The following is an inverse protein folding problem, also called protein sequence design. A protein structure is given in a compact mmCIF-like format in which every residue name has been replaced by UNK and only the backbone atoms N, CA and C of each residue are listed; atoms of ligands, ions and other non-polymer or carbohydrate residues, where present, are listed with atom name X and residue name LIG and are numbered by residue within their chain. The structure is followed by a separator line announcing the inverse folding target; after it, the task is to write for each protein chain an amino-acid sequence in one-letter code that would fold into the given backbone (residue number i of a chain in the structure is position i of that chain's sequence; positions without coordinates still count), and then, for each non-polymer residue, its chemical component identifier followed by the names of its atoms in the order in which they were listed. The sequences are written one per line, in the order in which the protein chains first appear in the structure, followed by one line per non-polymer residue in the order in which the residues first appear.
data_IF_074299365944
#
_entry.id   IF_074299365944
#
_cell.length_a   1.000
_cell.length_b   1.000
_cell.length_c   1.000
_cell.angle_alpha   90.00
_cell.angle_beta   90.00
_cell.angle_gamma   90.00
#
_symmetry.space_group_name_H-M   'P 1'
#
loop_
_entity.id
_entity.type
_entity.pdbx_description
1 polymer ?
#
# COMPACT_ATOMS: atom_id res chain seq x y z
N UNK A 1 24.98 -28.92 -4.47
CA UNK A 1 24.00 -29.14 -4.30
C UNK A 1 22.87 -29.78 -4.84
N UNK A 2 21.84 -30.74 -4.13
CA UNK A 2 20.85 -31.20 -5.27
C UNK A 2 19.74 -30.84 -4.20
N UNK A 3 18.41 -30.34 -5.19
CA UNK A 3 17.27 -30.00 -4.68
C UNK A 3 15.87 -30.84 -4.49
N UNK A 4 15.85 -31.32 -2.95
CA UNK A 4 14.88 -32.66 -2.84
C UNK A 4 13.60 -32.30 -2.01
N UNK A 5 12.38 -32.90 -2.33
CA UNK A 5 11.34 -32.84 -1.25
C UNK A 5 11.73 -34.45 -0.64
N UNK A 6 11.35 -33.90 0.36
CA UNK A 6 11.27 -35.34 1.46
C UNK A 6 10.56 -37.00 1.14
N UNK A 7 9.44 -36.26 0.50
CA UNK A 7 8.45 -37.71 0.19
C UNK A 7 8.96 -38.30 -1.23
N UNK A 8 9.63 -37.22 -1.97
CA UNK A 8 10.03 -38.01 -3.41
C UNK A 8 11.94 -38.47 -3.05
N UNK A 9 12.31 -37.68 -2.23
CA UNK A 9 13.46 -38.45 -1.64
C UNK A 9 13.46 -39.92 -1.15
N UNK A 10 12.42 -39.79 -0.15
CA UNK A 10 12.42 -41.53 0.24
C UNK A 10 11.92 -42.38 -0.75
N UNK A 11 11.16 -42.10 -1.87
CA UNK A 11 10.57 -42.64 -2.69
C UNK A 11 11.68 -43.74 -3.93
N UNK A 12 12.91 -42.90 -4.13
CA UNK A 12 13.95 -43.08 -4.54
C UNK A 12 14.80 -43.92 -3.50
N UNK A 13 14.82 -43.53 -2.54
CA UNK A 13 16.04 -44.23 -1.44
C UNK A 13 14.84 -45.60 -0.99
N UNK A 14 14.05 -45.73 -1.10
CA UNK A 14 12.93 -46.98 -0.58
C UNK A 14 12.76 -46.97 0.97
N UNK A 15 13.16 -46.13 1.55
CA UNK A 15 12.83 -45.48 3.15
C UNK A 15 11.51 -44.63 3.07
N UNK A 16 11.29 -45.05 4.19
CA UNK A 16 10.06 -43.78 5.32
C UNK A 16 10.25 -42.42 4.82
N UNK A 17 9.05 -41.61 4.90
CA UNK A 17 9.45 -40.30 4.66
C UNK A 17 10.06 -39.81 5.96
N UNK A 18 9.46 -40.14 6.87
CA UNK A 18 10.04 -39.29 8.39
C UNK A 18 11.07 -40.47 8.64
N UNK A 19 11.63 -41.03 8.40
CA UNK A 19 13.85 -41.58 7.92
C UNK A 19 14.19 -40.64 7.79
N UNK A 20 13.40 -39.84 6.63
CA UNK A 20 14.65 -38.64 5.77
C UNK A 20 13.85 -37.91 6.68
N UNK A 21 13.17 -37.10 7.39
CA UNK A 21 12.74 -35.77 8.44
C UNK A 21 13.55 -36.35 9.44
N UNK A 22 13.93 -37.31 10.41
CA UNK A 22 15.01 -38.16 10.91
C UNK A 22 16.48 -37.81 11.04
N UNK A 23 16.60 -37.80 9.53
CA UNK A 23 18.22 -37.73 9.11
C UNK A 23 18.54 -35.97 9.07
N UNK A 24 17.41 -35.46 8.54
CA UNK A 24 17.19 -33.87 8.41
C UNK A 24 17.43 -33.32 10.30
N UNK A 25 16.39 -34.20 11.04
CA UNK A 25 16.45 -33.30 12.07
C UNK A 25 17.49 -33.51 13.11
N UNK A 26 17.92 -34.80 12.70
CA UNK A 26 19.66 -35.39 13.43
C UNK A 26 20.51 -34.96 13.18
N UNK A 27 20.65 -34.25 12.25
CA UNK A 27 22.28 -33.77 11.34
C UNK A 27 22.91 -34.71 10.66
N UNK A 28 22.27 -35.91 10.41
CA UNK A 28 22.64 -36.85 9.68
C UNK A 28 22.90 -36.89 8.71
N UNK A 29 21.85 -35.57 8.06
CA UNK A 29 21.86 -35.23 6.47
C UNK A 29 21.77 -33.88 6.52
N UNK A 30 23.16 -33.15 6.61
CA UNK A 30 23.01 -31.95 6.34
C UNK A 30 22.39 -31.75 5.13
N UNK A 31 20.85 -30.60 5.95
CA UNK A 31 20.59 -29.84 4.86
C UNK A 31 19.72 -28.55 5.23
N UNK A 32 19.62 -27.56 4.13
CA UNK A 32 19.14 -26.12 4.09
C UNK A 32 17.82 -26.17 3.81
N UNK A 33 16.98 -25.25 4.51
CA UNK A 33 15.36 -25.42 4.12
C UNK A 33 15.57 -24.54 2.54
N UNK A 34 14.73 -24.73 1.65
CA UNK A 34 14.51 -24.04 0.37
C UNK A 34 13.15 -23.78 0.32
N UNK A 35 12.63 -22.65 -0.49
CA UNK A 35 11.02 -22.26 -0.69
C UNK A 35 10.03 -23.43 -1.19
N UNK A 36 9.27 -23.67 -0.93
CA UNK A 36 7.98 -24.43 -1.17
C UNK A 36 8.38 -25.91 -0.53
N UNK A 37 8.65 -26.00 0.35
CA UNK A 37 9.05 -27.51 1.17
C UNK A 37 9.97 -28.62 0.69
N UNK A 38 10.89 -27.77 0.16
CA UNK A 38 12.18 -28.54 -0.69
C UNK A 38 13.34 -27.81 0.59
N UNK A 39 14.21 -29.10 -0.19
CA UNK A 39 15.96 -28.96 1.42
C UNK A 39 16.78 -28.91 0.18
N UNK A 40 17.54 -28.08 0.28
CA UNK A 40 18.95 -27.75 -0.23
C UNK A 40 20.14 -29.30 0.45
N UNK A 41 20.64 -29.69 -0.47
CA UNK A 41 21.51 -31.74 0.48
C UNK A 41 22.77 -30.99 -0.59
N UNK A 42 24.04 -31.31 0.28
CA UNK A 42 25.50 -31.47 -0.86
C UNK A 42 25.09 -32.98 -1.08
N UNK A 43 25.80 -32.97 -2.79
CA UNK A 43 25.57 -34.48 -3.66
C UNK A 43 26.98 -35.14 -2.35
N UNK A 44 28.02 -34.94 -1.68
CA UNK A 44 28.53 -35.53 -0.98
C UNK A 44 27.86 -36.26 0.00
N UNK A 45 27.40 -35.28 0.88
CA UNK A 45 26.62 -36.07 2.13
C UNK A 45 25.71 -36.65 1.55
N UNK A 46 24.18 -36.98 0.89
CA UNK A 46 23.47 -37.95 0.60
C UNK A 46 24.46 -38.86 0.26
N UNK A 47 25.23 -38.71 -0.82
CA UNK A 47 26.33 -40.73 -0.85
C UNK A 47 27.01 -40.84 0.00
N UNK A 48 27.15 -40.09 0.87
CA UNK A 48 28.15 -40.70 2.34
C UNK A 48 27.07 -41.41 3.04
N UNK A 49 25.60 -40.89 3.30
CA UNK A 49 24.66 -41.00 3.92
C UNK A 49 24.09 -42.43 3.49
N UNK A 50 24.03 -42.58 1.57
CA UNK A 50 24.15 -43.83 1.24
C UNK A 50 24.76 -44.93 1.70
N UNK A 51 25.79 -44.74 1.44
CA UNK A 51 26.65 -45.80 1.52
C UNK A 51 27.08 -46.25 2.93
N UNK A 52 26.69 -45.15 4.15
CA UNK A 52 26.34 -45.89 5.39
C UNK A 52 25.12 -46.59 5.49
N UNK A 53 24.18 -46.67 4.60
CA UNK A 53 23.10 -47.29 5.17
C UNK A 53 22.67 -48.10 3.96
N UNK A 54 23.67 -48.43 3.40
CA UNK A 54 23.32 -49.07 1.73
C UNK A 54 22.68 -49.18 1.05
N UNK A 55 21.92 -48.24 0.95
CA UNK A 55 21.29 -47.38 -0.38
C UNK A 55 21.42 -47.76 -1.45
N UNK A 56 20.96 -48.05 -2.20
CA UNK A 56 21.00 -47.52 -3.90
C UNK A 56 20.66 -46.18 -3.99
N UNK A 57 22.14 -45.26 -4.82
CA UNK A 57 21.71 -43.97 -5.25
C UNK A 57 22.02 -43.69 -6.69
N UNK A 58 22.00 -44.78 -7.11
CA UNK A 58 22.43 -44.47 -8.37
C UNK A 58 20.95 -44.16 -9.63
N UNK A 59 19.38 -44.54 -8.95
CA UNK A 59 18.32 -44.43 -9.31
C UNK A 59 17.57 -42.78 -8.80
N UNK A 60 18.58 -41.78 -8.20
CA UNK A 60 18.38 -40.47 -7.65
C UNK A 60 18.30 -39.83 -9.20
N UNK A 61 16.84 -39.67 -9.27
CA UNK A 61 16.62 -38.71 -10.45
C UNK A 61 17.02 -37.42 -10.18
N UNK A 62 18.18 -36.93 -11.19
CA UNK A 62 18.99 -35.66 -10.84
C UNK A 62 18.15 -34.80 -11.65
N UNK A 63 17.41 -33.74 -10.79
CA UNK A 63 16.36 -32.37 -11.10
C UNK A 63 18.13 -31.46 -10.98
N UNK A 64 18.86 -31.33 -11.55
CA UNK A 64 20.07 -30.47 -11.51
C UNK A 64 19.59 -29.14 -11.56
N UNK A 65 19.31 -28.60 -10.39
CA UNK A 65 19.11 -26.99 -10.56
C UNK A 65 20.18 -26.62 -11.88
N UNK A 66 19.85 -25.80 -12.70
CA UNK A 66 20.83 -26.00 -13.94
C UNK A 66 21.50 -24.57 -13.35
N UNK A 67 22.55 -24.84 -12.36
CA UNK A 67 23.72 -23.58 -12.43
C UNK A 67 24.50 -23.49 -13.77
N UNK A 68 23.69 -23.20 -14.69
CA UNK A 68 24.04 -22.65 -15.91
C UNK A 68 25.46 -21.95 -15.05
N UNK A 69 26.23 -21.43 -15.55
CA UNK A 69 26.28 -20.25 -15.97
C UNK A 69 24.91 -20.20 -16.66
N UNK A 70 24.51 -18.96 -15.99
CA UNK A 70 23.79 -17.75 -16.96
C UNK A 70 25.32 -17.39 -17.04
N UNK A 71 25.39 -17.28 -18.15
CA UNK A 71 25.74 -16.10 -18.90
C UNK A 71 24.15 -15.66 -18.86
N UNK A 72 24.51 -14.87 -17.61
CA UNK A 72 23.52 -13.35 -17.44
C UNK A 72 24.54 -12.96 -19.10
N UNK A 73 23.95 -13.33 -20.31
CA UNK A 73 24.65 -13.02 -21.94
C UNK A 73 24.91 -11.31 -21.19
N UNK A 74 25.94 -11.40 -21.39
CA UNK A 74 26.82 -10.02 -20.84
C UNK A 74 24.90 -8.80 -20.49
N UNK A 75 24.78 -9.13 -19.87
CA UNK A 75 23.76 -7.79 -19.64
C UNK A 75 24.28 -6.97 -20.27
N UNK A 76 24.30 -6.09 -21.58
CA UNK A 76 24.27 -4.79 -21.89
C UNK A 76 23.49 -4.22 -21.20
N UNK A 77 23.89 -3.54 -20.13
CA UNK A 77 23.59 -2.58 -19.47
C UNK A 77 23.56 -1.36 -20.78
N UNK A 78 22.62 -1.67 -21.42
CA UNK A 78 22.25 -0.09 -22.56
C UNK A 78 22.70 0.98 -21.47
N UNK A 79 23.83 1.22 -20.81
CA UNK A 79 24.05 2.55 -20.34
C UNK A 79 23.24 3.71 -20.63
N UNK A 80 22.93 3.69 -21.85
CA UNK A 80 22.40 4.90 -22.31
C UNK A 80 21.00 4.83 -22.00
N UNK A 81 20.39 3.73 -21.42
CA UNK A 81 18.84 3.22 -20.42
C UNK A 81 18.64 3.04 -18.70
N UNK A 82 19.85 2.95 -18.94
CA UNK A 82 20.02 3.08 -17.07
C UNK A 82 20.32 4.20 -16.34
N UNK A 83 18.81 4.98 -16.00
CA UNK A 83 18.90 5.80 -14.78
C UNK A 83 20.09 5.54 -13.38
N UNK A 84 20.92 6.61 -13.41
CA UNK A 84 21.50 6.47 -12.11
C UNK A 84 20.27 7.52 -11.11
N UNK A 85 20.17 6.66 -10.04
CA UNK A 85 18.91 7.13 -9.23
C UNK A 85 20.03 7.53 -7.83
N UNK A 86 20.26 9.04 -7.69
CA UNK A 86 20.67 9.14 -6.25
C UNK A 86 19.62 9.23 -5.40
N UNK A 87 20.01 7.86 -4.38
CA UNK A 87 19.50 7.68 -3.15
C UNK A 87 19.08 8.74 -2.83
N UNK A 88 17.83 9.07 -1.73
CA UNK A 88 17.22 9.96 -1.36
C UNK A 88 16.70 11.02 -2.17
N UNK A 89 15.36 11.01 -1.50
CA UNK A 89 14.61 12.26 -1.96
C UNK A 89 15.05 13.47 -1.16
N UNK A 90 15.33 14.54 -1.89
CA UNK A 90 16.04 15.36 -1.14
C UNK A 90 14.63 16.00 -0.44
N UNK A 91 13.18 16.18 -1.51
CA UNK A 91 12.20 17.04 -1.14
C UNK A 91 11.48 16.38 -0.23
N UNK A 92 11.74 15.38 -0.07
CA UNK A 92 10.97 14.74 1.80
C UNK A 92 12.05 14.39 2.88
N UNK A 93 12.93 15.13 2.99
CA UNK A 93 14.07 14.72 4.03
C UNK A 93 13.40 14.90 4.96
N UNK A 94 12.42 15.48 5.95
CA UNK A 94 11.87 15.94 7.04
C UNK A 94 11.30 14.41 7.27
N UNK A 95 10.55 13.57 6.46
CA UNK A 95 9.97 12.23 6.56
C UNK A 95 10.73 11.44 5.89
N UNK A 96 12.32 11.45 5.24
CA UNK A 96 13.02 10.25 4.93
C UNK A 96 14.01 9.27 6.21
N UNK A 97 13.78 10.28 7.07
CA UNK A 97 14.40 9.22 8.65
C UNK A 97 13.33 8.61 8.68
N UNK A 98 11.87 8.58 9.14
CA UNK A 98 10.92 8.04 9.37
C UNK A 98 10.88 6.79 8.49
N UNK A 99 10.70 7.41 7.05
CA UNK A 99 10.07 6.41 5.99
C UNK A 99 11.54 5.39 5.94
N UNK A 100 12.51 5.42 5.84
CA UNK A 100 13.74 4.58 6.19
C UNK A 100 13.91 3.55 6.65
N UNK A 101 12.81 3.37 7.98
CA UNK A 101 12.62 2.34 8.36
C UNK A 101 11.80 1.40 8.25
N UNK A 102 11.29 1.69 6.52
CA UNK A 102 10.03 0.71 6.31
C UNK A 102 10.67 -1.06 5.90
N UNK A 103 10.11 -2.06 6.59
CA UNK A 103 10.39 -2.62 5.99
C UNK A 103 9.71 -3.32 4.99
N UNK A 104 9.18 -2.69 3.99
CA UNK A 104 8.59 -3.22 2.71
C UNK A 104 7.66 -4.36 2.72
N UNK A 105 7.16 -4.33 4.11
CA UNK A 105 6.33 -6.10 4.70
C UNK A 105 4.98 -6.04 4.04
N UNK A 106 4.26 -4.78 3.25
CA UNK A 106 2.70 -4.86 2.86
C UNK A 106 2.00 -4.97 3.85
N UNK A 107 1.78 -4.67 4.93
CA UNK A 107 1.02 -4.68 5.56
C UNK A 107 -0.57 -3.10 5.23
N UNK A 108 0.21 -2.13 5.04
CA UNK A 108 -0.45 -0.98 4.22
C UNK A 108 -0.92 -1.33 2.98
N UNK A 109 -0.38 -1.90 2.22
CA UNK A 109 -1.07 -2.00 0.74
C UNK A 109 -2.15 -2.98 1.20
N UNK A 110 -2.16 -4.42 1.77
CA UNK A 110 -3.36 -4.81 2.15
C UNK A 110 -4.41 -4.26 3.20
N UNK A 111 -4.16 -3.07 4.24
CA UNK A 111 -5.37 -2.67 4.32
C UNK A 111 -5.84 -1.49 3.44
N UNK A 112 -5.46 -1.61 2.23
CA UNK A 112 -5.39 -0.01 1.51
C UNK A 112 -6.41 -0.25 0.51
N UNK A 113 -7.82 0.74 0.38
CA UNK A 113 -9.09 0.08 -0.60
C UNK A 113 -8.70 0.59 -2.15
N UNK A 114 -7.44 1.55 -2.42
CA UNK A 114 -7.03 1.89 -3.37
C UNK A 114 -5.42 1.16 -4.09
N UNK A 115 -5.46 0.38 -3.14
CA UNK A 115 -4.12 -0.94 -3.54
C UNK A 115 -4.67 -1.08 -5.10
N UNK A 116 -3.46 -1.14 -5.54
CA UNK A 116 -3.57 -1.38 -6.99
C UNK A 116 -3.83 -0.83 -8.24
N UNK A 117 -4.69 0.03 -7.78
CA UNK A 117 -5.15 1.18 -8.81
C UNK A 117 -4.18 1.69 -9.54
N UNK A 118 -4.25 2.23 -11.07
CA UNK A 118 -2.55 1.96 -11.54
C UNK A 118 -1.71 1.38 -11.16
N UNK A 119 -1.75 0.45 -10.98
CA UNK A 119 -0.68 -0.68 -10.46
C UNK A 119 -0.34 -0.03 -9.08
N UNK A 120 -0.42 0.62 -8.66
CA UNK A 120 0.22 1.53 -7.49
C UNK A 120 -0.25 1.11 -5.95
N UNK A 121 0.01 1.16 -4.75
CA UNK A 121 -0.31 0.90 -3.40
C UNK A 121 0.57 1.81 -2.55
N UNK A 122 0.22 1.88 -1.18
CA UNK A 122 0.92 2.69 -0.25
C UNK A 122 2.46 2.16 0.12
N UNK A 123 2.89 1.17 0.01
CA UNK A 123 4.08 0.35 -0.09
C UNK A 123 4.73 0.92 -1.24
N UNK A 124 4.57 0.95 -2.58
CA UNK A 124 5.11 1.04 -3.68
C UNK A 124 5.35 2.53 -3.29
N UNK A 125 4.17 3.77 -2.79
CA UNK A 125 4.69 5.18 -2.66
C UNK A 125 5.84 5.19 -2.06
N UNK A 126 5.60 4.49 -0.76
CA UNK A 126 6.78 4.58 0.20
C UNK A 126 8.18 4.54 -0.37
N UNK A 127 8.06 3.06 -0.93
CA UNK A 127 9.33 2.80 -1.71
C UNK A 127 10.10 3.72 -2.87
N UNK A 128 9.24 4.27 -3.47
CA UNK A 128 9.43 5.37 -4.33
C UNK A 128 10.36 6.90 -3.73
N UNK A 129 9.66 7.00 -2.56
CA UNK A 129 10.79 7.99 -2.08
C UNK A 129 12.04 7.33 -1.55
N UNK A 130 12.01 6.07 -0.95
CA UNK A 130 13.20 5.96 -0.51
C UNK A 130 14.05 5.98 -2.02
N UNK A 131 13.76 5.28 -2.22
CA UNK A 131 14.38 5.29 -3.87
C UNK A 131 14.67 6.34 -4.64
N UNK A 132 14.49 7.74 -4.34
CA UNK A 132 14.63 8.75 -5.17
C UNK A 132 13.81 8.74 -6.54
N UNK A 133 12.49 8.02 -6.72
CA UNK A 133 11.28 8.38 -7.49
C UNK A 133 10.62 9.60 -6.87
N UNK A 134 10.64 10.01 -6.38
CA UNK A 134 9.88 11.15 -5.78
C UNK A 134 9.32 12.28 -7.01
N UNK A 135 10.19 11.94 -7.83
CA UNK A 135 9.33 13.46 -9.05
C UNK A 135 8.17 12.44 -9.64
N UNK A 136 8.43 10.68 -9.64
CA UNK A 136 7.78 10.09 -10.77
C UNK A 136 6.28 10.07 -9.73
N UNK A 137 6.81 10.31 -8.29
CA UNK A 137 5.43 9.86 -7.16
C UNK A 137 4.46 11.22 -7.46
N UNK A 138 5.13 12.23 -7.22
CA UNK A 138 4.62 14.11 -7.55
C UNK A 138 3.83 13.67 -9.02
N UNK A 139 3.97 13.15 -9.95
CA UNK A 139 3.56 13.26 -11.03
C UNK A 139 2.60 12.48 -11.10
N UNK A 140 2.50 11.91 -10.82
CA UNK A 140 1.86 9.75 -10.46
C UNK A 140 0.05 11.05 -10.08
N UNK A 141 -0.91 10.26 -10.67
CA UNK A 141 -2.51 10.35 -9.87
C UNK A 141 -2.62 9.97 -8.61
N UNK A 142 -1.65 9.05 -8.69
CA UNK A 142 -2.30 7.83 -6.98
C UNK A 142 -2.07 8.90 -5.62
N UNK A 143 -1.63 9.71 -5.10
CA UNK A 143 -1.47 10.38 -4.15
C UNK A 143 -2.77 10.83 -4.22
N UNK A 144 -3.49 11.35 -5.31
CA UNK A 144 -4.58 12.15 -5.20
C UNK A 144 -5.82 10.96 -5.25
N UNK A 145 -5.80 9.88 -5.06
CA UNK A 145 -6.92 8.93 -5.44
C UNK A 145 -6.78 8.32 -3.79
N UNK A 146 -5.26 8.32 -3.14
CA UNK A 146 -5.52 8.48 -1.47
C UNK A 146 -6.64 9.18 -1.31
N UNK A 147 -7.56 8.73 0.23
CA UNK A 147 -8.11 8.74 0.50
C UNK A 147 -7.84 10.10 1.52
N UNK A 148 -6.70 9.43 2.17
CA UNK A 148 -5.69 10.22 3.36
C UNK A 148 -6.29 9.45 4.93
N UNK A 149 -6.74 8.44 4.70
CA UNK A 149 -7.88 7.61 5.60
C UNK A 149 -6.81 7.27 7.16
N UNK A 150 -5.35 6.69 6.88
CA UNK A 150 -4.55 6.28 7.64
C UNK A 150 -4.57 4.89 8.31
N UNK A 151 -5.53 4.21 7.80
CA UNK A 151 -6.04 2.31 7.77
C UNK A 151 -4.39 2.11 7.34
N UNK A 152 -3.18 2.67 6.18
CA UNK A 152 -1.83 2.01 6.29
C UNK A 152 -1.07 2.08 7.50
N UNK A 153 -1.11 3.65 7.92
CA UNK A 153 -0.13 3.69 9.26
C UNK A 153 -0.85 2.73 10.62
N UNK A 154 -1.77 2.82 10.77
CA UNK A 154 -2.59 1.99 11.52
C UNK A 154 -2.27 0.48 11.85
N UNK A 155 -2.06 -0.18 10.44
CA UNK A 155 -1.53 -1.64 9.99
C UNK A 155 0.14 -1.92 10.17
N UNK A 156 0.49 -0.69 10.43
CA UNK A 156 2.07 -0.64 10.09
C UNK A 156 2.66 -0.87 11.30
N UNK A 157 3.62 -2.29 11.20
CA UNK A 157 4.39 -2.11 12.21
C UNK A 157 6.27 -1.21 12.39
N UNK A 158 5.93 -0.51 11.97
CA UNK A 158 6.99 0.27 11.75
C UNK A 158 6.50 1.79 12.16
N UNK A 159 5.43 2.15 12.26
CA UNK A 159 4.85 3.40 12.47
C UNK A 159 5.54 4.29 11.44
N UNK A 160 5.18 4.17 10.14
CA UNK A 160 5.86 5.20 9.19
C UNK A 160 4.59 5.75 8.67
N UNK A 161 4.51 6.86 8.77
CA UNK A 161 4.13 8.11 8.45
C UNK A 161 3.69 8.61 6.51
N UNK A 162 3.12 7.71 6.60
CA UNK A 162 2.53 7.52 4.97
C UNK A 162 1.61 8.56 4.97
N UNK A 163 0.64 8.85 5.23
CA UNK A 163 -0.34 10.01 5.18
C UNK A 163 0.34 11.44 5.08
N UNK A 164 1.46 11.80 6.17
CA UNK A 164 1.98 12.51 6.13
C UNK A 164 3.18 12.99 5.08
N UNK A 165 3.43 12.26 4.47
CA UNK A 165 4.59 11.86 3.30
C UNK A 165 3.56 12.02 2.05
N UNK A 166 2.49 11.23 2.13
CA UNK A 166 1.69 11.73 0.89
C UNK A 166 0.66 12.93 0.50
N UNK A 167 0.51 13.50 1.98
CA UNK A 167 0.71 15.30 1.82
C UNK A 167 1.18 16.32 1.67
N UNK A 168 2.56 15.71 2.11
CA UNK A 168 3.48 16.19 1.24
C UNK A 168 3.70 16.44 -0.12
N UNK A 169 3.67 15.33 -0.57
CA UNK A 169 4.24 14.98 -2.10
C UNK A 169 3.09 15.45 -2.89
N UNK A 170 1.46 15.76 -2.37
CA UNK A 170 0.47 16.55 -2.90
C UNK A 170 1.04 17.86 -3.07
N UNK A 171 1.14 17.97 -1.71
CA UNK A 171 1.47 19.73 -1.34
C UNK A 171 3.14 20.41 -3.04
N UNK A 172 4.03 19.25 -3.73
CA UNK A 172 4.75 19.40 -4.42
C UNK A 172 4.40 19.68 -5.81
N UNK A 173 3.46 19.37 -6.00
CA UNK A 173 2.82 19.40 -7.40
C UNK A 173 2.68 21.06 -7.98
N UNK A 174 2.78 21.25 -8.71
CA UNK A 174 2.92 22.36 -9.63
C UNK A 174 1.10 22.70 -9.69
N UNK A 175 0.55 24.24 -9.36
CA UNK A 175 -0.62 23.88 -8.62
C UNK A 175 -1.46 24.06 -10.72
N UNK A 176 -1.36 24.44 -11.40
CA UNK A 176 -1.66 23.99 -13.02
C UNK A 176 -1.86 22.52 -13.24
N UNK A 177 -1.09 21.56 -12.47
CA UNK A 177 -1.20 20.63 -12.85
C UNK A 177 -2.19 19.01 -11.66
N UNK A 178 -2.11 19.89 -10.75
CA UNK A 178 -3.53 19.61 -9.86
C UNK A 178 -4.48 19.01 -10.56
N UNK A 179 -5.65 18.27 -9.88
CA UNK A 179 -6.51 17.53 -10.68
C UNK A 179 -7.72 18.54 -10.44
N UNK A 180 -7.98 18.66 -11.63
CA UNK A 180 -8.98 20.63 -11.76
C UNK A 180 -9.90 20.56 -11.33
N UNK A 181 -11.58 19.52 -11.01
CA UNK A 181 -12.08 19.73 -9.62
C UNK A 181 -11.71 19.64 -8.37
N UNK A 182 -10.48 19.38 -7.73
CA UNK A 182 -9.74 20.01 -6.73
C UNK A 182 -9.53 20.99 -6.70
N UNK A 183 -8.68 22.00 -7.81
CA UNK A 183 -8.12 22.86 -7.70
C UNK A 183 -9.08 24.01 -7.72
N UNK A 184 -10.24 23.67 -7.94
CA UNK A 184 -11.10 24.49 -8.74
C UNK A 184 -11.91 25.04 -7.43
N UNK A 185 -12.77 23.78 -6.69
CA UNK A 185 -13.01 23.36 -5.18
C UNK A 185 -12.20 24.37 -3.91
N UNK A 186 -10.82 24.63 -4.37
CA UNK A 186 -10.35 24.94 -3.08
C UNK A 186 -9.96 26.44 -3.77
N UNK A 187 -9.74 26.95 -4.99
CA UNK A 187 -10.06 28.42 -5.17
C UNK A 187 -11.05 29.09 -4.55
N UNK A 188 -12.19 28.33 -5.10
CA UNK A 188 -13.49 28.54 -4.71
C UNK A 188 -13.56 28.71 -3.05
N UNK A 189 -13.28 27.69 -2.44
CA UNK A 189 -13.26 28.49 -1.37
C UNK A 189 -12.09 29.91 -0.46
N UNK A 190 -11.34 30.08 -1.19
CA UNK A 190 -10.48 30.87 -0.77
C UNK A 190 -11.06 32.48 -1.29
N UNK A 191 -12.04 32.10 -2.39
CA UNK A 191 -12.65 33.34 -3.02
C UNK A 191 -13.84 33.79 -2.83
N UNK A 192 -14.35 32.50 -1.98
CA UNK A 192 -16.43 33.07 -1.73
C UNK A 192 -16.61 32.28 -0.43
N UNK A 193 -15.20 31.58 0.27
CA UNK A 193 -15.80 30.48 2.00
C UNK A 193 -16.43 28.98 1.84
N UNK A 194 -16.78 28.97 0.68
CA UNK A 194 -16.82 28.13 0.35
C UNK A 194 -16.73 27.26 -0.78
N UNK A 195 -16.64 25.90 -0.88
CA UNK A 195 -16.24 24.67 -2.85
C UNK A 195 -17.42 25.01 -3.69
N UNK A 196 -18.37 25.31 -3.29
CA UNK A 196 -19.32 25.83 -4.37
C UNK A 196 -19.96 26.97 -4.58
N UNK A 197 -19.29 27.74 -3.77
CA UNK A 197 -19.70 29.23 -4.01
C UNK A 197 -20.84 29.65 -4.12
N UNK A 198 -21.52 28.85 -2.80
CA UNK A 198 -23.18 29.11 -2.41
C UNK A 198 -22.93 30.43 -1.77
N UNK A 199 -23.58 31.80 -2.06
CA UNK A 199 -23.41 33.15 -1.56
C UNK A 199 -24.37 32.64 0.08
N UNK A 200 -24.24 33.38 0.86
CA UNK A 200 -24.47 33.47 2.69
C UNK A 200 -26.14 33.80 2.35
N UNK A 201 -26.68 34.77 1.48
CA UNK A 201 -27.56 35.42 1.57
C UNK A 201 -28.96 34.12 0.85
N UNK A 202 -28.22 33.17 -0.21
CA UNK A 202 -28.96 31.71 -0.48
C UNK A 202 -28.61 30.64 0.11
N UNK A 203 -27.93 30.81 1.02
CA UNK A 203 -27.66 29.47 1.99
C UNK A 203 -28.30 29.80 3.20
N UNK A 204 -28.78 31.04 3.91
CA UNK A 204 -29.96 31.44 5.15
C UNK A 204 -31.43 31.70 4.48
N UNK A 205 -31.06 31.78 3.21
CA UNK A 205 -32.77 31.95 2.46
C UNK A 205 -32.93 30.10 2.51
N UNK A 206 -32.23 29.30 1.77
CA UNK A 206 -32.44 27.76 1.57
C UNK A 206 -32.87 27.53 3.29
N UNK A 207 -32.43 27.51 4.43
CA UNK A 207 -32.41 27.07 5.44
C UNK A 207 -33.80 27.54 6.46
N UNK A 208 -34.15 28.88 5.81
CA UNK A 208 -35.13 29.46 6.18
C UNK A 208 -36.83 28.51 5.38
N UNK A 209 -36.94 28.56 4.48
CA UNK A 209 -37.70 27.29 3.63
C UNK A 209 -37.74 26.01 3.84
N UNK A 210 -36.62 25.64 4.37
CA UNK A 210 -36.77 24.23 4.66
C UNK A 210 -37.07 24.00 6.20
N UNK A 211 -36.60 24.96 6.89
CA UNK A 211 -37.95 24.72 8.40
C UNK A 211 -38.89 25.70 8.99
N UNK A 212 -39.62 26.52 7.77
CA UNK A 212 -41.03 26.49 7.54
C UNK A 212 -41.56 25.35 6.76
N UNK A 213 -40.88 24.45 5.57
CA UNK A 213 -42.04 22.99 5.32
C UNK A 213 -41.52 22.18 6.08
N UNK A 214 -40.75 21.90 7.21
CA UNK A 214 -41.00 21.20 8.05
C UNK A 214 -41.76 21.38 9.23
N UNK A 215 -41.42 23.08 9.84
CA UNK A 215 -42.87 23.47 10.91
C UNK A 215 -44.31 22.76 10.70
N UNK A 216 -44.25 23.25 8.90
CA UNK A 216 -45.85 23.15 8.52
C UNK A 216 -46.63 21.32 8.41
N UNK A 217 -44.99 20.69 7.82
CA UNK A 217 -45.38 18.94 7.52
C UNK A 217 -45.66 18.47 8.79
N UNK A 218 -44.47 18.39 9.68
CA UNK A 218 -44.47 17.23 10.87
C UNK A 218 -43.63 17.84 11.99
N UNK A 219 -42.97 19.02 11.82
CA UNK A 219 -42.39 19.72 13.25
C UNK A 219 -42.89 21.02 13.76
N UNK A 220 -44.58 21.06 14.14
CA UNK A 220 -44.61 22.80 14.25
C UNK A 220 -44.00 23.13 15.25
N UNK A 221 -43.72 24.42 15.45
CA UNK A 221 -42.43 25.63 15.86
C UNK A 221 -40.95 25.54 15.77
N UNK A 222 -40.77 24.13 14.84
CA UNK A 222 -39.17 24.09 14.13
C UNK A 222 -38.66 25.63 13.48
N UNK A 223 -37.70 25.49 13.69
CA UNK A 223 -37.04 26.77 13.21
C UNK A 223 -35.23 26.44 12.58
N UNK A 224 -34.59 26.91 11.93
CA UNK A 224 -33.72 26.93 11.62
C UNK A 224 -32.44 28.12 11.65
N UNK A 225 -32.11 28.05 13.21
CA UNK A 225 -31.01 29.10 13.99
C UNK A 225 -29.67 29.08 13.11
N UNK A 226 -29.50 30.30 12.63
CA UNK A 226 -27.80 30.20 12.28
C UNK A 226 -27.07 31.29 12.78
N UNK A 227 -26.19 31.04 13.18
CA UNK A 227 -24.65 31.56 14.08
C UNK A 227 -24.94 32.05 15.20
N UNK A 228 -26.42 31.50 15.89
CA UNK A 228 -26.43 32.12 17.65
C UNK A 228 -25.61 31.69 18.29
N UNK A 229 -25.42 33.13 19.08
CA UNK A 229 -24.13 33.13 20.08
C UNK A 229 -24.87 31.98 21.17
N UNK A 230 -23.68 31.59 21.95
CA UNK A 230 -24.52 30.81 23.50
C UNK A 230 -25.20 29.32 22.78
N UNK A 231 -25.52 29.20 21.53
CA UNK A 231 -25.66 27.30 21.20
C UNK A 231 -24.47 26.84 21.92
N UNK A 232 -25.48 25.49 22.10
CA UNK A 232 -24.94 24.30 22.32
C UNK A 232 -24.56 22.92 21.21
N UNK A 233 -24.81 23.28 20.19
CA UNK A 233 -25.07 22.48 19.37
C UNK A 233 -24.66 22.89 18.00
N UNK A 234 -23.43 22.58 17.40
CA UNK A 234 -23.02 23.14 15.70
C UNK A 234 -23.07 22.35 15.02
N UNK A 235 -24.01 22.47 13.81
CA UNK A 235 -24.15 21.39 12.76
C UNK A 235 -23.65 21.80 11.81
N UNK A 236 -22.51 20.76 11.36
CA UNK A 236 -21.84 20.90 9.95
C UNK A 236 -22.29 20.75 8.54
N UNK A 237 -23.43 21.03 7.83
CA UNK A 237 -24.11 20.46 6.54
C UNK A 237 -22.44 19.86 4.82
N UNK A 238 -23.28 18.77 4.65
CA UNK A 238 -22.09 18.95 3.48
C UNK A 238 -22.55 19.86 2.75
N UNK A 239 -21.59 20.68 2.07
CA UNK A 239 -21.71 21.42 1.09
C UNK A 239 -22.65 21.36 0.08
N UNK A 240 -22.27 19.95 -0.34
CA UNK A 240 -23.34 19.16 -1.86
C UNK A 240 -24.88 19.15 -1.87
N UNK A 241 -25.40 19.53 0.07
CA UNK A 241 -26.75 19.07 0.30
C UNK A 241 -27.46 20.62 -0.20
N UNK A 242 -26.64 22.25 0.66
CA UNK A 242 -27.39 22.90 0.04
C UNK A 242 -27.36 23.29 -1.64
N UNK A 243 -26.54 22.54 -1.62
CA UNK A 243 -26.55 22.92 -3.63
C UNK A 243 -27.18 22.03 -4.55
N UNK A 244 -27.38 21.31 -4.64
CA UNK A 244 -27.90 19.64 -5.08
C UNK A 244 -28.82 19.14 -4.48
N UNK A 245 -29.30 19.21 -3.28
CA UNK A 245 -29.87 18.10 -2.58
C UNK A 245 -30.71 18.52 -1.26
N UNK A 246 -31.26 19.75 -1.35
CA UNK A 246 -31.28 20.71 0.11
C UNK A 246 -32.15 19.50 0.61
N UNK A 247 -33.20 18.63 0.32
CA UNK A 247 -34.45 17.99 0.96
C UNK A 247 -33.27 17.31 2.01
N UNK A 248 -32.04 16.70 1.77
CA UNK A 248 -31.52 16.05 2.71
C UNK A 248 -31.01 16.78 3.70
N UNK A 249 -31.22 17.53 3.86
CA UNK A 249 -30.64 18.81 5.54
C UNK A 249 -32.55 18.63 6.48
N UNK A 250 -33.63 17.77 5.60
CA UNK A 250 -34.88 17.86 6.66
C UNK A 250 -34.74 16.68 7.28
N UNK A 251 -35.05 16.71 8.92
CA UNK A 251 -34.84 16.12 9.92
C UNK A 251 -32.83 16.05 10.34
N UNK A 252 -32.17 17.14 10.01
CA UNK A 252 -31.13 17.11 11.15
C UNK A 252 -30.16 15.91 11.79
#
# INVERSE_FOLDING_TARGET
MIVVQVGELAKQLGVHRNTVRNWIKDGKLPARSAPGKKYLIEETDLKGLCREYGLDHASLARKQWPVGQSSIGKVTMDEAKTRTIELHADRLKPQLEVISQCLTCGSCASGCPVSGVDGMDPRKAIRMTVLGLEQELIDSQWPWKCTLCAKCEEACPMNVEIVATLRRVRGLRDRDKVPGPLHKGVQMCLSKGNNLGIPEEDFVALCEDLAEEMAEECCPGFTAPIDREGANVLVTVNSKEPFAEPDDMKFW
#
